data_IF_047823258684
#
_entry.id   IF_047823258684
#
_cell.length_a   1.000
_cell.length_b   1.000
_cell.length_c   1.000
_cell.angle_alpha   90.00
_cell.angle_beta   90.00
_cell.angle_gamma   90.00
#
_symmetry.space_group_name_H-M   'P 1'
#
loop_
_entity.id
_entity.type
_entity.pdbx_description
1 polymer ?
#
# COMPACT_ATOMS: atom_id res chain seq x y z
N UNK A 1 -35.82 -14.60 37.66
CA UNK A 1 -35.47 -14.56 36.42
C UNK A 1 -33.87 -14.78 36.75
N UNK A 2 -33.27 -15.52 36.54
CA UNK A 2 -31.18 -15.57 36.25
C UNK A 2 -30.81 -15.01 35.66
N UNK A 3 -30.49 -14.37 35.40
CA UNK A 3 -29.89 -13.70 33.69
C UNK A 3 -28.15 -14.87 33.75
N UNK A 4 -28.50 -16.16 32.99
CA UNK A 4 -27.74 -17.05 32.86
C UNK A 4 -26.69 -16.06 31.79
N UNK A 5 -25.79 -15.36 32.20
CA UNK A 5 -24.61 -14.38 31.48
C UNK A 5 -23.90 -16.05 30.66
N UNK A 6 -24.05 -15.75 29.21
CA UNK A 6 -23.32 -16.82 28.65
C UNK A 6 -21.78 -17.01 28.96
N UNK A 7 -21.71 -18.41 29.13
CA UNK A 7 -20.28 -18.68 29.59
C UNK A 7 -19.76 -18.38 27.79
N UNK A 8 -18.82 -17.16 28.12
CA UNK A 8 -18.16 -17.27 27.09
C UNK A 8 -17.17 -18.15 27.31
N UNK A 9 -17.35 -19.22 26.05
CA UNK A 9 -16.41 -20.61 25.85
C UNK A 9 -14.63 -19.86 26.11
N UNK A 10 -13.59 -20.63 26.41
CA UNK A 10 -11.88 -20.37 26.10
C UNK A 10 -11.80 -20.07 24.89
N UNK A 11 -11.89 -19.06 24.64
CA UNK A 11 -11.48 -18.64 23.10
C UNK A 11 -9.88 -19.38 22.99
N UNK A 12 -9.94 -20.18 21.88
CA UNK A 12 -8.89 -21.14 21.57
C UNK A 12 -7.72 -19.69 20.87
N UNK A 13 -7.08 -19.07 21.49
CA UNK A 13 -5.92 -18.27 20.61
C UNK A 13 -5.48 -19.04 19.50
N UNK A 14 -5.69 -18.06 18.45
CA UNK A 14 -5.54 -18.14 17.34
C UNK A 14 -4.14 -18.81 16.89
N UNK A 15 -3.59 -19.19 15.80
CA UNK A 15 -2.31 -19.83 15.44
C UNK A 15 -2.11 -19.57 14.01
N UNK A 16 -0.71 -19.34 13.45
CA UNK A 16 -0.15 -19.04 12.33
C UNK A 16 0.32 -20.76 11.91
N UNK A 17 0.29 -21.30 11.21
CA UNK A 17 0.99 -21.58 10.58
C UNK A 17 2.65 -21.19 9.73
N UNK A 18 3.43 -21.65 9.89
CA UNK A 18 4.69 -21.31 9.63
C UNK A 18 4.88 -20.87 8.11
N UNK A 19 4.28 -22.08 7.40
CA UNK A 19 4.15 -22.20 5.70
C UNK A 19 3.38 -21.38 5.80
N UNK A 20 2.65 -20.21 6.04
CA UNK A 20 1.67 -19.14 5.55
C UNK A 20 2.23 -18.00 5.40
N UNK A 21 3.78 -17.88 6.62
CA UNK A 21 4.52 -16.87 6.65
C UNK A 21 5.11 -16.45 5.38
N UNK A 22 5.63 -17.40 4.20
CA UNK A 22 6.79 -17.42 3.16
C UNK A 22 5.64 -16.34 1.91
N UNK A 23 4.11 -16.18 2.45
CA UNK A 23 3.44 -15.09 1.50
C UNK A 23 3.81 -13.64 1.86
N UNK A 24 4.48 -13.68 3.18
CA UNK A 24 5.10 -11.95 3.21
C UNK A 24 6.46 -11.88 2.37
N UNK A 25 6.94 -13.06 1.77
CA UNK A 25 8.10 -12.61 0.83
C UNK A 25 7.56 -12.09 -0.33
N UNK A 26 6.25 -12.12 -0.59
CA UNK A 26 5.65 -12.64 -2.59
C UNK A 26 5.91 -10.70 -2.62
N UNK A 27 5.46 -10.09 -1.74
CA UNK A 27 5.21 -8.45 -2.22
C UNK A 27 6.46 -8.01 -2.28
N UNK A 28 7.51 -8.23 -1.91
CA UNK A 28 9.40 -7.89 -1.73
C UNK A 28 9.49 -8.11 -2.84
N UNK A 29 9.04 -9.25 -3.57
CA UNK A 29 10.06 -9.47 -4.42
C UNK A 29 8.93 -8.81 -6.02
N UNK A 30 7.91 -8.76 -5.64
CA UNK A 30 7.18 -7.90 -6.52
C UNK A 30 7.91 -6.36 -6.77
N UNK A 31 8.56 -5.67 -5.53
CA UNK A 31 9.00 -4.68 -5.34
C UNK A 31 10.39 -4.39 -6.12
N UNK A 32 11.05 -5.67 -5.76
CA UNK A 32 12.36 -5.65 -6.48
C UNK A 32 11.87 -5.78 -7.93
N UNK A 33 11.18 -6.46 -9.18
CA UNK A 33 11.17 -6.68 -9.90
C UNK A 33 10.55 -5.42 -10.72
N UNK A 34 9.49 -4.49 -9.90
CA UNK A 34 9.69 -3.11 -10.27
C UNK A 34 10.09 -2.42 -10.12
N UNK A 35 11.21 -2.30 -9.04
CA UNK A 35 12.63 -1.62 -9.18
C UNK A 35 13.34 -1.83 -9.97
N UNK A 36 13.23 -2.89 -10.29
CA UNK A 36 14.46 -3.73 -11.76
C UNK A 36 14.23 -3.23 -12.99
N UNK A 37 12.98 -3.04 -13.35
CA UNK A 37 12.69 -2.65 -14.22
C UNK A 37 12.41 -1.38 -14.59
N UNK A 38 11.75 -0.55 -13.66
CA UNK A 38 12.07 1.30 -13.41
C UNK A 38 13.48 1.64 -13.64
N UNK A 39 14.55 0.38 -13.43
CA UNK A 39 16.03 0.95 -13.17
C UNK A 39 16.76 0.47 -14.35
N UNK A 40 16.13 -1.15 -14.94
CA UNK A 40 16.68 -1.39 -16.52
C UNK A 40 16.39 -0.44 -17.75
N UNK A 41 15.29 -0.16 -17.40
CA UNK A 41 14.34 0.86 -18.99
C UNK A 41 13.82 2.05 -18.92
N UNK A 42 14.09 2.74 -16.84
CA UNK A 42 13.42 3.88 -17.09
C UNK A 42 15.00 4.82 -17.68
N UNK A 43 14.66 6.03 -17.40
CA UNK A 43 15.57 7.49 -17.64
C UNK A 43 15.81 7.66 -16.47
N UNK A 44 16.65 7.78 -15.78
CA UNK A 44 17.18 8.65 -14.00
C UNK A 44 18.01 10.18 -14.70
N UNK A 45 18.40 10.01 -15.85
CA UNK A 45 19.15 11.17 -16.38
C UNK A 45 18.60 12.20 -17.61
N UNK A 46 17.39 12.73 -16.99
CA UNK A 46 16.30 13.71 -17.47
C UNK A 46 17.16 15.03 -17.76
N UNK A 47 18.41 15.66 -18.48
CA UNK A 47 18.68 16.73 -18.86
C UNK A 47 17.53 17.75 -19.49
N UNK A 48 17.65 18.61 -18.50
CA UNK A 48 16.46 19.61 -18.35
C UNK A 48 17.03 20.82 -18.80
N UNK A 49 15.93 21.73 -19.48
CA UNK A 49 16.98 23.00 -19.92
C UNK A 49 17.30 23.73 -18.76
N UNK A 50 18.35 24.81 -18.44
CA UNK A 50 18.62 25.90 -17.33
C UNK A 50 17.97 26.79 -16.83
N UNK A 51 17.05 27.29 -17.89
CA UNK A 51 15.79 28.39 -17.84
C UNK A 51 14.43 27.56 -17.92
N UNK A 52 14.28 27.21 -16.30
CA UNK A 52 13.12 26.89 -15.87
C UNK A 52 11.76 27.58 -15.49
N UNK A 53 12.47 28.57 -14.66
CA UNK A 53 11.44 29.07 -13.54
C UNK A 53 11.26 30.55 -13.56
N UNK A 54 9.60 30.62 -13.07
CA UNK A 54 8.56 31.81 -13.38
C UNK A 54 9.32 33.09 -11.83
N UNK A 55 9.13 34.42 -12.58
CA UNK A 55 9.36 35.31 -11.37
C UNK A 55 8.68 35.53 -10.25
N UNK A 56 7.13 34.57 -10.15
CA UNK A 56 6.38 34.86 -9.05
C UNK A 56 6.37 33.33 -8.00
N UNK A 57 7.79 32.74 -7.96
CA UNK A 57 8.09 31.29 -8.21
C UNK A 57 7.89 31.66 -6.08
N UNK A 58 7.70 32.61 -5.40
CA UNK A 58 8.01 32.21 -4.05
C UNK A 58 6.73 31.55 -3.45
N UNK A 59 5.50 32.84 -3.77
CA UNK A 59 4.00 32.04 -3.56
C UNK A 59 3.43 30.84 -4.40
N UNK A 60 4.08 30.45 -5.64
CA UNK A 60 4.08 29.06 -6.16
C UNK A 60 4.84 27.92 -5.32
N UNK A 61 6.12 28.11 -4.85
CA UNK A 61 6.42 27.42 -4.08
C UNK A 61 5.99 26.95 -2.98
N UNK A 62 5.55 28.16 -1.90
CA UNK A 62 4.69 27.84 -0.43
C UNK A 62 3.14 27.34 -1.01
N UNK A 63 2.63 27.77 -1.99
CA UNK A 63 1.23 26.59 -2.45
C UNK A 63 1.67 25.49 -2.28
N UNK A 64 2.73 24.87 -3.22
CA UNK A 64 2.79 23.78 -3.25
C UNK A 64 3.28 22.95 -2.19
N UNK A 65 4.36 23.57 -1.35
CA UNK A 65 4.20 23.48 0.22
C UNK A 65 3.30 22.76 0.89
N UNK A 66 2.48 23.29 0.81
CA UNK A 66 1.36 23.48 1.81
C UNK A 66 0.81 22.13 1.38
N UNK A 67 0.19 22.35 0.32
CA UNK A 67 -0.57 20.88 -0.33
C UNK A 67 0.17 19.80 -0.05
N UNK A 68 1.98 19.84 -0.17
CA UNK A 68 2.44 18.78 0.15
C UNK A 68 2.05 18.35 1.97
N UNK A 69 2.78 19.24 2.47
CA UNK A 69 2.31 19.14 3.89
C UNK A 69 0.98 18.29 4.63
N UNK A 70 0.14 19.14 3.83
CA UNK A 70 -1.36 18.52 4.03
C UNK A 70 -0.97 17.04 3.40
N UNK A 71 -1.09 16.70 2.44
CA UNK A 71 -0.84 15.46 1.82
C UNK A 71 0.12 14.64 2.50
N UNK A 72 0.74 14.86 3.34
CA UNK A 72 1.96 14.24 3.90
C UNK A 72 1.61 13.97 5.20
N UNK A 73 1.15 14.85 6.02
CA UNK A 73 0.34 15.45 7.36
C UNK A 73 -0.61 13.68 7.11
N UNK A 74 -1.51 14.07 6.23
CA UNK A 74 -3.12 13.25 6.17
C UNK A 74 -2.62 11.55 5.85
N UNK A 75 -1.69 11.55 5.07
CA UNK A 75 -1.10 9.85 4.27
C UNK A 75 -0.77 9.44 6.22
N UNK A 76 0.67 10.57 6.89
CA UNK A 76 1.47 9.53 7.91
C UNK A 76 0.04 9.22 9.21
N UNK A 77 -0.65 10.21 9.06
CA UNK A 77 -2.25 9.45 10.22
C UNK A 77 -2.41 8.58 10.04
N UNK A 78 -2.82 8.13 8.49
CA UNK A 78 -3.59 7.04 8.03
C UNK A 78 -2.64 5.67 8.48
N UNK A 79 -1.63 5.85 8.09
CA UNK A 79 -0.89 5.12 8.47
C UNK A 79 -0.05 4.73 10.06
N UNK A 80 -0.63 5.75 11.01
CA UNK A 80 -0.34 5.15 12.33
C UNK A 80 -2.04 4.47 12.78
N UNK A 81 -2.91 4.96 11.74
CA UNK A 81 -4.11 4.44 11.97
C UNK A 81 -3.88 2.26 11.92
N UNK A 82 -3.41 2.76 11.01
CA UNK A 82 -3.44 0.78 10.04
C UNK A 82 -2.47 -0.09 10.82
N UNK A 83 -0.93 0.84 11.30
CA UNK A 83 -0.47 0.24 12.27
C UNK A 83 -1.06 -0.20 13.43
N UNK A 84 -2.10 0.91 14.17
CA UNK A 84 -2.71 1.01 15.52
C UNK A 84 -3.85 -0.40 15.35
N UNK A 85 -4.30 -0.46 14.26
CA UNK A 85 -5.82 -1.46 14.02
C UNK A 85 -4.96 -3.12 14.06
N UNK A 86 -3.86 -3.15 13.17
CA UNK A 86 -2.90 -4.29 13.39
C UNK A 86 -2.57 -4.67 15.23
N UNK A 87 -1.94 -3.95 15.50
CA UNK A 87 -1.67 -4.42 16.91
C UNK A 87 -2.35 -4.47 17.68
N UNK A 88 -3.28 -3.57 17.81
CA UNK A 88 -4.82 -4.01 18.38
C UNK A 88 -5.62 -5.49 17.99
N UNK A 89 -5.31 -5.95 17.04
CA UNK A 89 -5.90 -7.17 16.70
C UNK A 89 -5.11 -8.15 16.86
N UNK A 90 -3.42 -8.05 16.76
CA UNK A 90 -2.87 -8.71 16.61
C UNK A 90 -2.43 -9.58 18.62
N UNK A 91 -3.55 -8.39 18.86
CA UNK A 91 -3.13 -8.50 20.55
C UNK A 91 -4.17 -9.30 21.21
N UNK A 92 -5.41 -8.38 20.49
CA UNK A 92 -6.32 -9.14 21.27
C UNK A 92 -7.12 -10.52 20.62
N UNK A 93 -6.96 -10.97 19.74
CA UNK A 93 -7.16 -12.42 19.12
C UNK A 93 -6.00 -13.80 19.04
N UNK A 94 -4.74 -13.06 19.41
CA UNK A 94 -3.66 -13.76 18.80
C UNK A 94 -2.93 -14.04 20.19
N UNK A 95 -2.16 -15.80 20.80
CA UNK A 95 -1.24 -15.50 21.78
C UNK A 95 -0.08 -14.86 21.91
N UNK A 96 0.41 -14.81 22.48
CA UNK A 96 1.89 -14.06 22.52
C UNK A 96 2.67 -14.65 22.13
N UNK A 97 2.64 -16.23 22.18
CA UNK A 97 3.78 -16.79 21.09
C UNK A 97 3.77 -16.76 19.61
N UNK A 98 2.07 -16.92 19.50
CA UNK A 98 1.95 -16.30 17.97
C UNK A 98 2.48 -15.23 17.94
N UNK A 99 1.93 -14.20 18.26
CA UNK A 99 2.67 -12.32 18.27
C UNK A 99 3.58 -12.67 18.03
N UNK A 100 4.82 -13.05 18.91
CA UNK A 100 6.07 -12.69 18.85
C UNK A 100 6.14 -13.46 17.37
N UNK A 101 5.70 -14.86 16.85
CA UNK A 101 6.31 -15.12 15.66
C UNK A 101 5.97 -14.43 14.08
N UNK A 102 4.98 -13.66 14.62
CA UNK A 102 4.35 -13.02 13.44
C UNK A 102 5.42 -11.31 13.41
N UNK A 103 5.49 -10.79 14.63
CA UNK A 103 6.19 -9.59 15.04
C UNK A 103 8.17 -9.97 14.21
N UNK A 104 8.44 -11.28 15.11
CA UNK A 104 9.33 -11.69 14.04
C UNK A 104 9.74 -11.86 12.65
N UNK A 105 8.70 -12.67 11.64
CA UNK A 105 8.41 -12.26 10.46
C UNK A 105 8.09 -11.41 10.00
N UNK A 106 7.39 -10.03 10.66
CA UNK A 106 7.55 -8.64 9.66
C UNK A 106 8.84 -8.17 10.22
N UNK A 107 9.49 -8.18 11.19
CA UNK A 107 10.85 -7.66 11.16
C UNK A 107 11.72 -8.16 9.97
N UNK A 108 12.06 -9.37 9.94
CA UNK A 108 12.79 -10.14 8.75
C UNK A 108 12.67 -9.49 7.38
N UNK A 109 11.05 -9.29 7.12
CA UNK A 109 10.72 -9.03 5.77
C UNK A 109 10.99 -7.68 5.86
N UNK A 110 10.88 -6.73 7.07
CA UNK A 110 11.23 -5.53 6.89
C UNK A 110 12.84 -4.65 6.29
N UNK A 111 13.48 -5.70 7.40
CA UNK A 111 15.17 -5.90 7.31
C UNK A 111 15.33 -6.43 5.94
N UNK A 112 14.99 -7.26 5.72
CA UNK A 112 15.23 -7.83 3.81
C UNK A 112 14.86 -6.39 2.93
N UNK A 113 14.17 -6.25 3.00
CA UNK A 113 13.58 -4.80 2.01
C UNK A 113 14.24 -3.19 2.27
N UNK A 114 14.92 -3.08 3.71
CA UNK A 114 15.72 -2.47 3.50
C UNK A 114 17.35 -2.69 2.85
N UNK A 115 17.54 -4.26 3.61
CA UNK A 115 19.06 -4.43 3.32
C UNK A 115 18.71 -4.18 1.78
N UNK A 116 18.16 -4.52 1.02
CA UNK A 116 17.84 -4.29 -0.15
C UNK A 116 17.99 -2.80 -0.93
N UNK A 117 17.47 -1.77 -0.01
CA UNK A 117 17.53 -0.63 -0.56
C UNK A 117 19.13 -0.08 0.00
N UNK A 118 19.44 -0.18 0.96
CA UNK A 118 21.13 -0.23 1.43
C UNK A 118 21.78 -1.07 0.52
N UNK A 119 21.59 -2.01 -0.08
CA UNK A 119 22.77 -2.40 -0.49
C UNK A 119 22.39 -2.44 -2.07
N UNK A 120 21.98 -1.18 -2.56
CA UNK A 120 21.37 -0.55 -4.05
C UNK A 120 22.25 -0.70 -4.76
N UNK A 121 22.42 -2.25 -6.05
CA UNK A 121 24.15 -2.20 -6.82
C UNK A 121 23.92 -0.76 -7.37
N UNK A 122 25.24 -0.43 -7.37
CA UNK A 122 25.75 0.67 -8.48
C UNK A 122 25.26 1.24 -9.90
N UNK A 123 24.90 -0.14 -9.92
CA UNK A 123 24.15 -0.55 -11.63
C UNK A 123 23.11 -0.31 -11.45
N UNK A 124 22.21 0.20 -10.22
CA UNK A 124 20.73 0.41 -10.38
C UNK A 124 20.45 1.44 -10.23
N UNK A 125 20.88 2.64 -10.07
CA UNK A 125 20.77 4.18 -9.53
C UNK A 125 19.55 4.62 -8.91
N UNK A 126 19.42 5.53 -8.14
CA UNK A 126 19.00 5.97 -6.88
C UNK A 126 17.31 5.95 -8.15
N UNK A 127 16.02 5.68 -7.79
CA UNK A 127 14.53 5.48 -8.52
C UNK A 127 14.02 6.47 -7.86
N UNK A 128 14.26 7.95 -7.04
CA UNK A 128 13.46 8.38 -6.65
C UNK A 128 12.91 9.26 -7.49
N UNK A 129 11.48 9.45 -7.02
CA UNK A 129 10.20 10.05 -8.66
C UNK A 129 11.16 11.42 -9.02
N UNK A 130 12.24 12.27 -7.67
CA UNK A 130 12.52 13.76 -8.62
C UNK A 130 13.61 13.28 -9.55
N UNK A 131 14.48 12.25 -8.91
CA UNK A 131 15.77 11.37 -9.85
C UNK A 131 14.97 11.67 -11.78
N UNK A 132 13.55 11.05 -11.44
CA UNK A 132 12.62 10.33 -13.03
C UNK A 132 12.54 11.54 -13.58
N UNK A 133 12.18 13.04 -12.70
CA UNK A 133 11.45 13.83 -13.55
C UNK A 133 12.60 14.90 -13.36
N UNK A 134 13.42 14.68 -13.20
CA UNK A 134 14.86 15.74 -13.32
C UNK A 134 15.10 16.35 -12.26
N UNK A 135 16.28 15.77 -11.17
CA UNK A 135 16.46 16.44 -9.87
C UNK A 135 16.65 17.85 -9.80
N UNK A 136 17.52 18.38 -11.16
CA UNK A 136 17.67 20.12 -11.07
C UNK A 136 16.30 20.80 -11.15
N UNK A 137 15.30 20.38 -11.69
CA UNK A 137 14.05 20.91 -11.52
C UNK A 137 13.99 21.09 -10.11
N UNK A 138 13.76 20.10 -9.76
CA UNK A 138 13.28 20.02 -8.34
C UNK A 138 14.07 20.85 -7.25
N UNK A 139 15.47 20.94 -7.20
CA UNK A 139 16.31 21.97 -5.99
C UNK A 139 15.80 23.46 -6.53
N UNK A 140 16.18 23.75 -7.69
CA UNK A 140 15.94 24.97 -8.80
C UNK A 140 14.61 25.54 -8.08
N UNK A 141 13.52 24.82 -8.25
CA UNK A 141 11.88 25.17 -7.73
C UNK A 141 11.92 25.57 -5.92
N UNK A 142 12.45 24.20 -5.53
CA UNK A 142 12.47 24.13 -4.11
C UNK A 142 13.35 25.26 -3.38
N UNK A 143 14.80 25.32 -4.15
CA UNK A 143 15.74 26.16 -3.15
C UNK A 143 15.38 28.06 -3.10
N UNK A 144 14.10 28.09 -3.96
CA UNK A 144 13.79 29.35 -3.57
C UNK A 144 13.12 29.96 -2.18
N UNK A 145 12.14 28.59 -1.55
CA UNK A 145 11.47 28.88 -0.88
C UNK A 145 12.61 28.50 0.77
N UNK A 146 12.71 29.64 1.43
CA UNK A 146 13.31 29.53 3.06
C UNK A 146 12.69 28.42 4.05
N UNK A 147 13.60 27.98 4.69
CA UNK A 147 13.08 26.99 5.66
C UNK A 147 13.63 27.49 6.97
N UNK A 148 12.68 27.73 7.75
CA UNK A 148 13.12 28.43 9.21
C UNK A 148 14.38 27.55 10.23
N UNK A 149 13.79 26.02 9.65
CA UNK A 149 15.26 24.63 10.37
C UNK A 149 16.34 24.70 9.80
N UNK A 150 16.41 25.62 8.47
CA UNK A 150 17.69 25.54 7.26
C UNK A 150 18.56 26.80 7.59
N UNK A 151 17.88 27.99 8.41
CA UNK A 151 19.11 29.20 9.09
C UNK A 151 20.13 28.76 9.84
N UNK A 152 20.32 27.22 10.59
CA UNK A 152 21.52 27.73 11.57
C UNK A 152 22.05 26.08 10.85
N UNK A 153 21.26 25.00 9.78
CA UNK A 153 22.42 23.97 9.13
C UNK A 153 22.62 24.15 8.22
N UNK A 154 24.05 23.78 8.22
CA UNK A 154 25.03 23.79 7.13
C UNK A 154 24.77 22.68 5.99
N UNK A 155 23.99 21.64 6.46
CA UNK A 155 22.85 20.49 5.25
C UNK A 155 21.88 21.01 4.11
N UNK A 156 21.80 22.57 4.65
CA UNK A 156 20.65 23.14 3.60
C UNK A 156 21.26 24.30 2.78
N UNK A 157 22.89 24.43 2.83
CA UNK A 157 23.61 25.31 1.57
C UNK A 157 23.17 25.04 0.51
N UNK A 158 22.70 25.45 -0.26
CA UNK A 158 22.25 25.42 -2.15
C UNK A 158 20.91 24.76 -2.44
N UNK A 159 20.65 23.37 -1.49
CA UNK A 159 19.34 22.84 -1.43
C UNK A 159 17.69 23.71 -0.82
N UNK A 160 18.00 24.41 -0.07
CA UNK A 160 16.76 25.15 0.60
C UNK A 160 15.65 24.01 0.80
N UNK A 161 14.54 24.59 0.24
CA UNK A 161 13.74 23.75 0.95
C UNK A 161 13.23 22.40 0.48
N UNK A 162 14.19 21.72 -0.50
CA UNK A 162 14.53 20.15 -0.98
C UNK A 162 15.14 19.40 0.14
N UNK A 163 15.93 19.54 0.50
CA UNK A 163 16.88 19.01 1.27
C UNK A 163 15.48 18.41 2.86
N UNK A 164 15.04 19.49 3.16
CA UNK A 164 13.66 19.61 4.21
C UNK A 164 12.58 18.52 4.03
N UNK A 165 12.62 18.59 2.41
CA UNK A 165 11.27 17.73 1.75
C UNK A 165 11.77 16.22 2.16
N UNK A 166 12.78 16.00 1.53
CA UNK A 166 13.53 15.05 0.65
C UNK A 166 14.02 14.29 2.67
N UNK A 167 14.36 15.12 3.59
CA UNK A 167 13.91 14.52 4.49
C UNK A 167 12.40 14.00 4.99
N UNK A 168 11.59 14.68 4.74
CA UNK A 168 9.95 14.18 4.94
C UNK A 168 9.89 13.19 4.49
N UNK A 169 10.38 12.50 3.15
CA UNK A 169 9.46 11.75 2.18
C UNK A 169 10.33 10.50 2.98
N UNK A 170 12.24 10.36 3.17
CA UNK A 170 12.42 9.35 3.57
C UNK A 170 11.48 8.85 5.20
N UNK A 171 10.89 9.49 5.67
CA UNK A 171 9.96 9.02 7.06
C UNK A 171 8.92 8.83 6.63
N UNK A 172 8.39 9.39 4.89
CA UNK A 172 6.92 9.13 4.85
C UNK A 172 7.48 7.30 4.08
N UNK A 173 8.65 6.76 3.87
CA UNK A 173 9.12 6.14 3.29
C UNK A 173 9.06 4.90 4.18
N UNK A 174 9.77 5.33 5.63
CA UNK A 174 9.49 4.79 6.55
C UNK A 174 8.20 3.99 6.75
N UNK A 175 7.21 5.06 7.54
CA UNK A 175 6.07 4.65 8.20
C UNK A 175 5.52 3.83 6.89
N UNK A 176 5.03 4.08 5.77
CA UNK A 176 4.92 3.53 4.53
C UNK A 176 5.16 2.14 4.81
N UNK A 177 6.69 1.61 4.54
CA UNK A 177 7.18 0.06 4.78
C UNK A 177 6.03 -0.20 6.01
N UNK A 178 6.09 0.13 7.48
CA UNK A 178 6.13 -0.32 8.29
C UNK A 178 4.45 -0.81 8.12
N UNK A 179 3.63 0.80 7.65
CA UNK A 179 1.84 0.30 8.02
C UNK A 179 1.59 -0.81 6.58
N UNK A 180 2.28 -0.64 5.66
CA UNK A 180 2.64 -2.09 4.50
C UNK A 180 2.85 -3.19 4.96
N UNK A 181 3.59 -3.30 5.64
CA UNK A 181 4.46 -4.84 6.14
C UNK A 181 2.75 -5.24 7.40
N UNK A 182 2.22 -3.94 8.57
CA UNK A 182 1.31 -4.17 9.11
C UNK A 182 0.11 -4.88 8.02
N UNK A 183 -0.42 -4.37 6.98
CA UNK A 183 -1.14 -4.79 6.47
C UNK A 183 -1.45 -5.70 5.68
N UNK A 184 -0.32 -6.44 4.88
CA UNK A 184 0.35 -7.49 4.59
C UNK A 184 0.23 -8.65 5.67
N UNK A 185 0.82 -8.47 6.61
CA UNK A 185 0.34 -9.40 7.82
C UNK A 185 -0.46 -9.74 8.21
N UNK A 186 -1.78 -8.36 8.78
CA UNK A 186 -2.65 -8.68 8.71
C UNK A 186 -4.00 -9.28 7.66
N UNK A 187 -3.60 -9.18 6.70
CA UNK A 187 -4.25 -9.93 5.45
C UNK A 187 -3.68 -11.44 5.50
N UNK A 188 -2.06 -12.01 5.75
CA UNK A 188 -1.72 -13.21 6.42
C UNK A 188 -2.31 -13.67 7.29
N UNK A 189 -2.89 -12.99 8.59
CA UNK A 189 -3.39 -13.63 9.58
C UNK A 189 -5.15 -13.64 9.74
N UNK A 190 -5.54 -13.37 8.63
CA UNK A 190 -6.78 -14.13 8.09
C UNK A 190 -6.67 -15.75 8.17
N UNK A 191 -5.66 -16.44 7.68
CA UNK A 191 -5.34 -17.65 7.46
C UNK A 191 -4.58 -18.01 9.16
N UNK A 192 -5.27 -17.98 10.06
CA UNK A 192 -5.03 -18.21 11.49
C UNK A 192 -6.07 -18.83 12.09
N UNK A 193 -5.62 -20.16 12.43
CA UNK A 193 -6.92 -20.67 12.87
C UNK A 193 -6.82 -21.78 14.53
N UNK A 194 -7.71 -21.65 15.71
CA UNK A 194 -7.35 -22.14 16.66
C UNK A 194 -7.03 -23.61 16.65
N UNK A 195 -6.49 -24.43 17.30
CA UNK A 195 -6.10 -26.02 17.11
C UNK A 195 -7.04 -27.05 17.13
N UNK A 196 -7.43 -27.65 15.64
CA UNK A 196 -7.73 -29.15 15.54
C UNK A 196 -9.40 -28.23 15.78
N UNK A 197 -10.39 -27.75 14.80
CA UNK A 197 -11.92 -27.96 15.15
C UNK A 197 -12.28 -28.86 14.98
N UNK A 198 -13.18 -29.64 15.57
CA UNK A 198 -13.50 -31.21 15.04
C UNK A 198 -15.26 -30.95 14.52
N UNK A 199 -14.89 -31.22 12.67
CA UNK A 199 -15.83 -31.20 11.95
C UNK A 199 -16.97 -32.01 12.14
N UNK A 200 -16.25 -33.38 12.59
CA UNK A 200 -17.09 -34.26 12.64
C UNK A 200 -18.45 -34.07 13.72
N UNK A 201 -18.50 -32.71 14.51
CA UNK A 201 -19.69 -32.66 15.37
C UNK A 201 -20.64 -31.34 14.91
N UNK A 202 -21.79 -31.03 14.73
CA UNK A 202 -22.83 -30.07 14.40
C UNK A 202 -21.87 -28.85 15.00
N UNK A 203 -21.73 -29.12 16.54
CA UNK A 203 -20.96 -27.92 17.14
C UNK A 203 -19.55 -27.21 16.79
N UNK A 204 -18.84 -28.29 16.12
CA UNK A 204 -17.73 -28.11 15.67
C UNK A 204 -17.67 -27.83 14.22
N UNK A 205 -18.62 -28.01 13.65
CA UNK A 205 -19.06 -27.21 12.17
C UNK A 205 -19.72 -25.68 12.35
N UNK A 206 -20.12 -25.29 13.26
CA UNK A 206 -20.77 -23.67 13.52
C UNK A 206 -19.18 -23.11 14.04
N UNK A 207 -18.67 -24.04 14.70
CA UNK A 207 -17.80 -22.83 15.11
C UNK A 207 -16.67 -22.86 13.75
N UNK A 208 -16.60 -23.68 12.87
CA UNK A 208 -15.47 -23.74 11.74
C UNK A 208 -16.08 -22.56 10.97
N UNK A 209 -17.34 -22.53 10.57
CA UNK A 209 -18.25 -21.91 9.90
C UNK A 209 -18.22 -20.11 10.53
N UNK A 210 -18.38 -19.98 11.74
CA UNK A 210 -17.80 -18.41 12.70
C UNK A 210 -16.38 -18.04 12.06
N UNK A 211 -15.46 -19.02 12.53
CA UNK A 211 -13.84 -18.48 12.18
C UNK A 211 -13.79 -18.24 10.36
N UNK A 212 -14.42 -19.28 9.41
CA UNK A 212 -14.14 -19.25 7.92
C UNK A 212 -14.80 -17.43 7.40
N UNK A 213 -15.66 -16.97 8.27
CA UNK A 213 -16.51 -16.00 7.94
C UNK A 213 -15.39 -14.76 8.86
N UNK A 214 -15.25 -14.99 10.05
CA UNK A 214 -14.05 -13.77 10.70
C UNK A 214 -13.24 -13.58 9.67
N UNK A 215 -12.95 -14.83 9.02
CA UNK A 215 -10.95 -14.73 8.30
C UNK A 215 -11.61 -13.75 6.94
N UNK A 216 -12.68 -14.24 6.59
CA UNK A 216 -13.05 -13.84 5.48
C UNK A 216 -13.58 -11.87 5.22
N UNK A 217 -13.93 -11.59 6.86
CA UNK A 217 -14.26 -10.40 6.83
C UNK A 217 -12.90 -9.50 7.38
N UNK A 218 -11.96 -10.20 7.91
CA UNK A 218 -10.50 -9.89 8.38
C UNK A 218 -9.75 -9.71 6.55
N UNK A 219 -9.71 -10.80 6.23
CA UNK A 219 -9.21 -10.55 4.87
C UNK A 219 -10.35 -8.98 3.73
N UNK A 220 -11.03 -9.38 3.96
CA UNK A 220 -12.00 -7.83 3.06
C UNK A 220 -11.64 -6.81 3.62
N UNK A 221 -10.98 -6.55 4.81
CA UNK A 221 -11.01 -5.42 5.49
C UNK A 221 -9.52 -4.61 5.26
N UNK A 222 -8.61 -5.53 5.55
CA UNK A 222 -7.39 -5.46 5.06
C UNK A 222 -6.76 -5.25 3.45
N UNK A 223 -8.05 -5.91 2.44
CA UNK A 223 -7.75 -5.49 1.22
C UNK A 223 -8.30 -3.86 1.19
N UNK A 224 -9.41 -3.55 1.71
CA UNK A 224 -9.56 -2.19 2.01
C UNK A 224 -8.82 -1.39 2.34
N UNK A 225 -7.91 -1.54 3.63
CA UNK A 225 -6.85 -0.83 3.98
C UNK A 225 -5.74 -0.62 3.01
N UNK A 226 -5.44 -1.49 2.58
CA UNK A 226 -4.43 -1.32 1.28
C UNK A 226 -5.00 -0.88 0.20
N UNK A 227 -5.98 -0.65 -0.48
CA UNK A 227 -6.97 0.07 -1.06
C UNK A 227 -6.31 1.72 -0.53
N UNK A 228 -7.06 2.32 0.84
CA UNK A 228 -7.13 3.31 1.28
C UNK A 228 -5.84 4.27 1.08
N UNK A 229 -4.58 3.20 1.85
CA UNK A 229 -3.75 2.97 1.33
C UNK A 229 -2.55 3.56 0.17
N UNK A 230 -2.87 2.83 -1.01
CA UNK A 230 -2.75 3.11 -2.21
C UNK A 230 -3.05 4.61 -2.72
N UNK A 231 -4.95 4.99 -2.27
CA UNK A 231 -5.19 5.82 -2.97
C UNK A 231 -4.67 7.27 -1.89
N UNK A 232 -4.81 7.45 -1.10
CA UNK A 232 -3.95 8.87 -0.32
C UNK A 232 -2.23 8.37 -0.27
N UNK A 233 -1.58 7.55 -0.83
CA UNK A 233 -0.42 7.39 -1.28
C UNK A 233 0.22 7.76 -2.32
N UNK A 234 -0.50 7.48 -2.83
CA UNK A 234 -1.05 8.62 -4.43
C UNK A 234 -1.00 10.01 -4.63
N UNK A 235 -2.34 10.89 -3.63
CA UNK A 235 -2.35 11.69 -3.51
C UNK A 235 -1.11 12.50 -2.70
N UNK A 236 0.14 12.06 -1.89
CA UNK A 236 1.29 12.57 -1.10
C UNK A 236 2.27 12.24 -2.59
N UNK A 237 2.38 11.70 -3.23
CA UNK A 237 3.89 11.50 -4.57
C UNK A 237 2.53 12.45 -5.65
N UNK A 238 1.76 12.59 -5.95
CA UNK A 238 1.00 13.46 -6.83
C UNK A 238 1.56 14.73 -6.29
N UNK A 239 1.07 15.42 -5.13
CA UNK A 239 1.41 16.65 -4.80
C UNK A 239 2.78 16.84 -4.51
N UNK A 240 3.73 15.75 -4.41
CA UNK A 240 5.17 15.66 -4.68
C UNK A 240 5.77 16.45 -6.02
N UNK A 241 4.99 14.91 -7.49
CA UNK A 241 5.62 15.01 -8.36
C UNK A 241 5.12 16.20 -9.00
N UNK A 242 3.65 16.83 -9.03
CA UNK A 242 3.25 18.06 -9.02
C UNK A 242 4.08 19.40 -8.87
N UNK A 243 4.81 19.61 -8.11
CA UNK A 243 5.16 20.69 -7.54
C UNK A 243 6.08 21.51 -8.27
N UNK A 244 6.63 21.33 -8.76
CA UNK A 244 7.91 21.99 -9.84
C UNK A 244 7.09 22.16 -11.14
N UNK A 245 6.03 21.51 -11.59
CA UNK A 245 5.09 21.97 -12.30
C UNK A 245 4.11 23.18 -12.71
N UNK A 246 4.37 24.09 -11.61
CA UNK A 246 3.75 25.12 -11.90
C UNK A 246 4.48 26.84 -11.85
N UNK A 247 5.76 26.00 -11.45
CA UNK A 247 7.57 27.21 -11.81
C UNK A 247 7.80 27.00 -13.03
N UNK A 248 7.30 25.41 -13.71
CA UNK A 248 8.04 25.79 -15.46
C UNK A 248 7.49 26.84 -16.31
N UNK A 249 8.53 27.99 -16.17
CA UNK A 249 8.06 28.61 -17.42
C UNK A 249 7.49 28.63 -18.58
N UNK A 250 8.18 27.78 -19.04
CA UNK A 250 7.76 27.71 -20.68
C UNK A 250 6.18 26.85 -20.49
N UNK A 251 4.96 27.26 -21.13
CA UNK A 251 4.04 26.47 -21.27
C UNK A 251 4.23 24.52 -21.72
N UNK A 252 4.85 24.42 -22.93
CA UNK A 252 4.98 23.78 -23.37
C UNK A 252 5.74 22.54 -22.57
N UNK A 253 6.74 22.84 -22.11
CA UNK A 253 7.57 22.00 -21.17
C UNK A 253 6.78 21.66 -20.26
N UNK A 254 5.75 22.50 -19.83
CA UNK A 254 4.73 22.20 -18.27
C UNK A 254 4.02 21.16 -18.96
N UNK A 255 3.47 21.13 -19.95
CA UNK A 255 2.82 20.21 -19.99
C UNK A 255 3.49 18.69 -20.41
N UNK A 256 4.78 19.10 -20.86
CA UNK A 256 5.46 17.59 -21.41
C UNK A 256 5.19 17.14 -19.66
N UNK A 257 5.81 17.70 -18.72
CA UNK A 257 6.11 17.78 -17.47
C UNK A 257 4.99 17.03 -16.71
N UNK A 258 3.87 17.39 -16.86
CA UNK A 258 2.73 16.67 -16.60
C UNK A 258 2.14 15.64 -17.01
N UNK A 259 2.51 15.42 -18.18
CA UNK A 259 2.58 14.28 -19.33
C UNK A 259 3.49 12.90 -18.52
N UNK A 260 4.33 13.41 -18.24
CA UNK A 260 5.63 12.83 -17.52
C UNK A 260 5.35 12.33 -16.09
N UNK A 261 4.79 13.01 -14.89
CA UNK A 261 3.99 13.13 -13.93
C UNK A 261 2.79 11.45 -13.82
N UNK A 262 2.18 12.08 -14.81
CA UNK A 262 0.87 11.24 -15.44
C UNK A 262 1.30 9.87 -15.52
N UNK A 263 2.36 9.53 -16.40
CA UNK A 263 2.68 8.35 -16.95
C UNK A 263 3.75 7.57 -15.52
N UNK A 264 4.93 8.77 -14.84
CA UNK A 264 5.09 7.80 -13.82
C UNK A 264 3.88 7.33 -12.89
N UNK A 265 2.89 8.04 -12.65
CA UNK A 265 1.80 7.74 -11.86
C UNK A 265 0.98 6.53 -12.07
N UNK A 266 1.04 6.07 -13.52
CA UNK A 266 0.37 5.26 -13.95
C UNK A 266 1.64 3.81 -13.83
N UNK A 267 2.69 4.15 -13.66
CA UNK A 267 3.58 2.87 -13.47
C UNK A 267 3.48 2.50 -12.22
N UNK A 268 3.39 3.38 -11.02
CA UNK A 268 3.77 3.23 -9.63
C UNK A 268 2.39 2.61 -9.23
N UNK A 269 1.16 3.19 -9.83
CA UNK A 269 -0.38 2.72 -9.70
C UNK A 269 -0.22 1.01 -9.87
N UNK A 270 0.09 0.97 -10.71
CA UNK A 270 0.23 -0.51 -11.79
C UNK A 270 1.07 -1.32 -10.87
N UNK A 271 2.37 -1.22 -10.36
CA UNK A 271 2.94 -1.73 -9.88
C UNK A 271 2.39 -2.52 -8.69
N UNK A 272 1.98 -0.49 -7.55
CA UNK A 272 1.07 -1.19 -6.32
C UNK A 272 0.33 -2.21 -6.63
N UNK A 273 -0.78 -2.05 -7.75
CA UNK A 273 -1.85 -2.66 -8.05
C UNK A 273 -1.31 -4.77 -8.08
N UNK A 274 0.11 -4.25 -8.35
CA UNK A 274 0.37 -5.80 -8.41
C UNK A 274 0.59 -6.31 -7.18
N UNK A 275 1.59 -5.25 -6.32
CA UNK A 275 1.96 -5.83 -4.85
C UNK A 275 0.84 -6.05 -4.30
N UNK A 276 -0.23 -5.31 -4.10
CA UNK A 276 -1.50 -6.08 -3.60
C UNK A 276 -2.12 -7.50 -4.14
N UNK A 277 -2.34 -7.30 -5.25
CA UNK A 277 -2.42 -9.05 -5.30
C UNK A 277 -1.71 -10.08 -5.14
N UNK A 278 -0.31 -9.90 -4.87
CA UNK A 278 1.10 -10.82 -4.68
C UNK A 278 0.59 -11.61 -3.05
N UNK A 279 0.01 -10.94 -2.50
CA UNK A 279 -0.05 -11.19 -0.92
C UNK A 279 -1.88 -11.56 -0.74
N UNK A 280 -2.85 -10.98 -1.62
CA UNK A 280 -4.52 -11.03 -1.54
C UNK A 280 -4.58 -12.47 -1.94
N UNK A 281 -4.14 -12.22 -3.63
CA UNK A 281 -4.36 -13.95 -4.15
C UNK A 281 -4.74 -15.32 -3.55
N UNK A 282 -2.87 -15.27 -3.26
CA UNK A 282 -2.58 -16.02 -2.30
C UNK A 282 -3.11 -16.84 -0.92
N UNK A 283 -3.60 -15.76 -0.41
CA UNK A 283 -4.49 -15.83 0.79
C UNK A 283 -5.94 -15.80 0.45
N UNK A 284 -6.61 -15.65 -0.83
CA UNK A 284 -7.86 -15.77 -0.71
C UNK A 284 -8.19 -17.51 -1.87
N UNK A 285 -7.02 -17.71 -2.01
CA UNK A 285 -6.79 -19.23 -2.73
C UNK A 285 -7.27 -19.96 -1.38
N UNK A 286 -6.10 -19.84 -0.26
CA UNK A 286 -5.94 -21.06 0.56
C UNK A 286 -7.22 -20.92 1.31
N UNK A 287 -8.12 -19.57 1.78
CA UNK A 287 -9.76 -19.37 2.01
C UNK A 287 -10.63 -19.85 1.67
N UNK A 288 -10.32 -20.01 -0.03
CA UNK A 288 -11.25 -20.89 -1.00
C UNK A 288 -11.29 -22.07 -0.90
N UNK A 289 -10.21 -23.10 -0.85
CA UNK A 289 -9.91 -24.04 -0.64
C UNK A 289 -10.92 -24.63 0.83
N UNK A 290 -10.73 -24.04 1.67
CA UNK A 290 -11.08 -24.39 3.30
C UNK A 290 -12.43 -24.10 3.09
N UNK A 291 -12.99 -23.25 2.55
CA UNK A 291 -14.29 -23.31 2.58
C UNK A 291 -15.03 -23.90 1.70
N UNK A 292 -14.45 -24.30 0.56
CA UNK A 292 -14.83 -25.66 -0.42
C UNK A 292 -15.09 -27.52 0.55
N UNK A 293 -13.95 -27.44 1.39
CA UNK A 293 -13.94 -28.54 2.17
C UNK A 293 -14.82 -28.31 3.35
N UNK A 294 -15.29 -27.26 3.97
CA UNK A 294 -16.15 -26.82 5.22
C UNK A 294 -17.80 -27.43 4.09
N UNK A 295 -17.77 -26.83 3.16
CA UNK A 295 -18.97 -26.92 2.25
C UNK A 295 -19.14 -28.56 2.18
N UNK A 296 -18.40 -28.99 1.32
CA UNK A 296 -18.23 -30.57 1.56
C UNK A 296 -18.85 -31.44 3.05
N UNK A 297 -17.88 -31.42 4.24
CA UNK A 297 -18.24 -31.13 5.25
C UNK A 297 -19.83 -31.49 5.61
N UNK A 298 -20.49 -30.08 5.09
CA UNK A 298 -21.73 -29.64 5.70
C UNK A 298 -22.97 -30.50 4.97
N UNK A 299 -22.22 -30.54 3.52
CA UNK A 299 -22.93 -31.78 3.04
C UNK A 299 -22.93 -33.46 3.40
N UNK A 300 -21.91 -33.81 3.18
CA UNK A 300 -21.73 -35.11 4.51
C UNK A 300 -22.22 -35.17 6.00
N UNK A 301 -22.72 -34.36 6.76
CA UNK A 301 -23.20 -33.94 7.80
C UNK A 301 -24.97 -33.61 7.99
N UNK A 302 -25.52 -33.82 6.24
CA UNK A 302 -26.79 -32.90 6.36
C UNK A 302 -27.15 -32.31 7.12
N UNK A 303 -25.86 -31.18 6.89
CA UNK A 303 -26.65 -30.07 7.91
C UNK A 303 -26.78 -28.79 7.17
N UNK A 304 -27.25 -28.90 5.72
CA UNK A 304 -27.57 -27.13 5.13
C UNK A 304 -27.86 -25.85 5.81
N UNK A 305 -28.64 -26.33 7.13
CA UNK A 305 -28.74 -24.81 7.62
C UNK A 305 -27.33 -23.65 8.09
N UNK A 306 -26.42 -24.92 8.79
CA UNK A 306 -24.70 -24.52 9.08
C UNK A 306 -23.75 -24.21 7.59
N UNK A 307 -24.14 -24.47 6.37
CA UNK A 307 -23.35 -24.08 5.04
C UNK A 307 -23.99 -22.58 4.95
N UNK A 308 -25.65 -21.97 5.01
CA UNK A 308 -25.79 -21.10 4.82
C UNK A 308 -25.20 -19.96 5.65
N UNK A 309 -24.53 -19.94 6.51
CA UNK A 309 -23.69 -19.16 7.55
C UNK A 309 -22.57 -18.75 7.04
N UNK A 310 -21.57 -19.43 5.96
CA UNK A 310 -20.82 -19.07 5.23
C UNK A 310 -21.35 -18.76 4.06
N UNK A 311 -22.33 -18.41 3.62
CA UNK A 311 -22.60 -18.19 2.04
C UNK A 311 -22.31 -16.74 1.82
N UNK A 312 -21.60 -16.53 0.50
CA UNK A 312 -21.02 -14.98 0.06
C UNK A 312 -19.92 -14.78 -0.41
N UNK A 313 -18.58 -15.99 0.19
CA UNK A 313 -17.29 -16.13 -0.37
C UNK A 313 -17.31 -17.35 -1.76
N UNK A 314 -18.44 -17.11 -2.14
CA UNK A 314 -19.24 -17.57 -3.67
C UNK A 314 -17.78 -17.87 -4.72
N UNK A 315 -17.37 -18.74 -5.08
CA UNK A 315 -16.16 -18.59 -6.00
C UNK A 315 -16.41 -17.75 -7.05
N UNK A 316 -17.99 -17.27 -7.52
CA UNK A 316 -18.12 -16.00 -8.05
C UNK A 316 -17.67 -15.01 -7.56
N UNK A 317 -16.94 -14.69 -6.54
CA UNK A 317 -16.33 -13.61 -5.86
C UNK A 317 -14.69 -13.59 -5.99
N UNK A 318 -14.10 -14.07 -6.45
CA UNK A 318 -12.77 -14.34 -6.59
C UNK A 318 -12.18 -14.26 -8.23
N UNK A 319 -13.74 -14.95 -8.96
CA UNK A 319 -13.79 -15.10 -10.12
C UNK A 319 -14.93 -14.05 -10.62
N UNK A 320 -15.69 -13.42 -10.12
CA UNK A 320 -16.55 -11.92 -10.48
C UNK A 320 -15.20 -10.94 -10.58
N UNK A 321 -15.25 -10.26 -11.72
CA UNK A 321 -15.14 -9.10 -11.32
C UNK A 321 -15.34 -8.15 -10.58
N UNK A 322 -16.02 -8.46 -8.90
CA UNK A 322 -15.87 -7.50 -7.96
C UNK A 322 -15.14 -7.07 -7.34
N UNK A 323 -13.73 -7.99 -7.35
CA UNK A 323 -12.50 -7.90 -6.35
C UNK A 323 -11.92 -7.39 -7.43
N UNK A 324 -11.66 -7.03 -8.70
CA UNK A 324 -11.11 -6.59 -9.83
C UNK A 324 -12.08 -5.60 -9.83
N UNK A 325 -13.20 -5.14 -10.04
CA UNK A 325 -13.94 -3.88 -9.96
C UNK A 325 -13.42 -3.30 -9.32
N UNK A 326 -12.92 -3.59 -7.30
CA UNK A 326 -12.85 -2.79 -6.15
C UNK A 326 -11.40 -2.31 -6.50
N UNK A 327 -10.22 -2.83 -7.31
CA UNK A 327 -9.08 -3.18 -7.49
C UNK A 327 -9.24 -1.11 -8.63
N UNK A 328 -10.14 -2.24 -10.07
CA UNK A 328 -10.05 -0.73 -10.33
C UNK A 328 -10.93 0.79 -10.20
N UNK A 329 -12.11 0.30 -9.34
CA UNK A 329 -12.16 1.25 -8.66
C UNK A 329 -11.33 2.22 -7.71
N UNK A 330 -10.78 1.59 -6.97
CA UNK A 330 -9.40 2.24 -6.58
C UNK A 330 -8.42 2.70 -7.37
N UNK A 331 -8.12 2.15 -8.38
CA UNK A 331 -7.47 2.45 -9.69
C UNK A 331 -8.22 3.75 -10.47
N UNK A 332 -9.18 4.03 -10.29
CA UNK A 332 -9.84 4.07 -11.02
C UNK A 332 -9.39 6.31 -11.32
N UNK A 333 -9.38 6.48 -10.08
CA UNK A 333 -8.79 8.26 -10.12
C UNK A 333 -7.57 8.44 -10.70
N UNK A 334 -6.59 7.44 -10.75
CA UNK A 334 -5.52 6.86 -11.67
C UNK A 334 -6.11 7.07 -12.75
N UNK A 335 -6.68 6.54 -13.29
CA UNK A 335 -6.94 5.74 -14.75
C UNK A 335 -7.76 7.23 -15.22
N UNK A 336 -8.32 7.47 -14.61
CA UNK A 336 -8.88 8.63 -14.94
C UNK A 336 -8.42 10.50 -15.17
N UNK A 337 -7.27 9.92 -14.49
CA UNK A 337 -6.44 11.44 -14.45
C UNK A 337 -5.94 11.08 -16.12
N UNK A 338 -5.13 9.84 -15.77
CA UNK A 338 -4.56 9.14 -17.16
C UNK A 338 -5.26 9.36 -18.13
N UNK A 339 -6.31 8.85 -18.66
CA UNK A 339 -7.24 9.35 -19.76
C UNK A 339 -7.40 11.15 -19.75
N UNK A 340 -8.13 11.28 -18.98
CA UNK A 340 -7.95 13.02 -19.05
C UNK A 340 -6.96 13.75 -19.56
N UNK A 341 -5.90 13.04 -19.25
CA UNK A 341 -4.52 14.04 -20.16
C UNK A 341 -4.38 13.11 -21.34
N UNK A 342 -4.74 12.45 -22.17
CA UNK A 342 -4.73 11.67 -22.92
C UNK A 342 -6.01 12.29 -24.16
N UNK A 343 -6.72 12.54 -23.33
CA UNK A 343 -8.10 13.34 -24.70
C UNK A 343 -7.84 14.95 -24.42
N UNK A 344 -6.80 15.46 -23.77
CA UNK A 344 -6.31 16.60 -23.99
C UNK A 344 -5.17 16.64 -25.50
N UNK A 345 -4.51 15.54 -25.22
CA UNK A 345 -3.89 15.57 -26.66
C UNK A 345 -4.37 15.17 -27.72
N UNK A 346 -5.43 14.66 -28.23
CA UNK A 346 -6.39 14.16 -29.25
C UNK A 346 -6.87 16.00 -29.49
N UNK A 347 -7.13 16.41 -29.20
CA UNK A 347 -7.19 17.92 -29.21
C UNK A 347 -7.26 19.54 -29.60
N UNK A 348 -5.61 18.57 -29.82
CA UNK A 348 -4.73 20.07 -30.25
C UNK A 348 -4.48 19.38 -31.91
N UNK A 349 -5.47 19.17 -32.86
CA UNK A 349 -5.26 18.58 -34.27
C UNK A 349 -6.28 19.62 -34.82
N UNK A 350 -6.60 20.95 -34.66
CA UNK A 350 -7.43 21.31 -35.87
C UNK A 350 -7.22 22.66 -35.75
#
# INVERSE_FOLDING_TARGET
>A
MGIILPRLRPRGRLVIAPKHLGILALPAFVLLASEYLLGNFGNSALLLPPTVTVSQAPLLELTARYNFLSAWFFYSAVCVIFIAIFFSELWSKHSPKSAFRILLGLIAVVAFTMVFNTLEPVWMGSFEAYELLGKSLFVDALSQGRLRACETSLACEGEGAFHGMEVLLDKANHITSLAAACVIAGMVLALARPHRPCLHSAQGLAAEAAILKEAQDTSSRYLYCSGILLSVGMVLLLSWMKWPGQMIADPALRDRHAGLVNAISLYRGVSYSVLILSYYMPVSLILMVRIDRFHKAVEAHGSPEIGSQVMGFDINRIASMDAFKKIIAIVSPILASALGAAVTFEGIGG
#
